data_IF_535869457889
#
_entry.id   IF_535869457889
#
_cell.length_a   1.000
_cell.length_b   1.000
_cell.length_c   1.000
_cell.angle_alpha   90.00
_cell.angle_beta   90.00
_cell.angle_gamma   90.00
#
_symmetry.space_group_name_H-M   'P 1'
#
loop_
_entity.id
_entity.type
_entity.pdbx_description
1 polymer ?
#
# COMPACT_ATOMS: atom_id res chain seq x y z
N UNK A 1 4.44 19.67 15.81
CA UNK A 1 3.06 19.57 15.67
C UNK A 1 1.89 20.31 14.79
N UNK A 2 2.41 19.90 13.58
CA UNK A 2 1.66 19.96 12.52
C UNK A 2 -0.25 20.11 12.92
N UNK A 3 -0.59 20.75 13.41
CA UNK A 3 -1.76 20.62 13.10
C UNK A 3 -2.87 20.63 11.89
N UNK A 4 -3.35 18.98 11.38
CA UNK A 4 -3.83 19.29 10.38
C UNK A 4 -5.27 19.86 10.36
N UNK A 5 -5.53 20.18 8.79
CA UNK A 5 -6.52 21.47 8.42
C UNK A 5 -7.86 20.81 8.98
N UNK A 6 -8.50 21.37 10.16
CA UNK A 6 -9.58 20.94 9.86
C UNK A 6 -10.70 20.97 8.83
N UNK A 7 -12.04 20.27 8.64
CA UNK A 7 -12.10 20.08 7.30
C UNK A 7 -12.87 21.63 6.68
N UNK A 8 -13.59 22.45 8.00
CA UNK A 8 -13.94 23.51 7.40
C UNK A 8 -12.71 24.66 6.68
N UNK A 9 -11.37 24.47 7.01
CA UNK A 9 -9.85 25.17 6.27
C UNK A 9 -10.15 24.25 5.08
N UNK A 10 -10.47 22.89 4.88
CA UNK A 10 -9.68 22.70 3.52
C UNK A 10 -11.02 22.84 2.50
N UNK A 11 -12.18 23.17 2.90
CA UNK A 11 -13.51 23.41 2.39
C UNK A 11 -13.11 24.73 1.83
N UNK A 12 -12.87 25.79 2.85
CA UNK A 12 -12.39 27.04 1.88
C UNK A 12 -11.13 26.88 1.02
N UNK A 13 -10.15 26.68 1.39
CA UNK A 13 -9.20 26.40 0.70
C UNK A 13 -9.57 26.10 -0.64
N UNK A 14 -10.00 24.98 -1.13
CA UNK A 14 -10.67 24.44 -2.01
C UNK A 14 -11.41 25.79 -2.71
N UNK A 15 -12.28 26.08 -2.29
CA UNK A 15 -13.20 27.32 -2.43
C UNK A 15 -12.50 28.13 -3.02
N UNK A 16 -11.28 28.59 -2.62
CA UNK A 16 -10.51 29.89 -2.54
C UNK A 16 -9.32 29.37 -3.60
N UNK A 17 -9.06 28.35 -4.30
CA UNK A 17 -8.60 27.58 -5.47
C UNK A 17 -9.51 27.50 -6.42
N UNK A 18 -10.83 27.48 -6.62
CA UNK A 18 -11.64 27.02 -7.39
C UNK A 18 -11.53 28.24 -8.65
N UNK A 19 -11.27 29.24 -9.09
CA UNK A 19 -11.04 30.05 -9.72
C UNK A 19 -12.69 30.39 -10.40
N UNK A 20 -12.87 30.02 -11.82
CA UNK A 20 -14.07 30.02 -12.35
C UNK A 20 -14.15 28.24 -12.93
N UNK A 21 -13.73 27.94 -12.30
CA UNK A 21 -13.95 26.37 -12.58
C UNK A 21 -14.89 25.63 -12.19
N UNK A 22 -15.97 25.15 -12.80
CA UNK A 22 -17.24 24.32 -12.47
C UNK A 22 -16.67 22.92 -11.37
N UNK A 23 -16.37 22.85 -10.30
CA UNK A 23 -15.78 21.46 -9.84
C UNK A 23 -17.26 21.05 -8.93
N UNK A 24 -17.42 19.60 -9.41
CA UNK A 24 -18.87 18.91 -8.64
C UNK A 24 -18.29 19.22 -7.10
N UNK A 25 -19.12 19.48 -6.52
CA UNK A 25 -19.03 19.21 -4.89
C UNK A 25 -18.70 18.16 -4.18
N UNK A 26 -19.67 17.03 -4.68
CA UNK A 26 -19.20 15.51 -4.20
C UNK A 26 -17.62 15.21 -4.57
N UNK A 27 -16.82 15.97 -5.63
CA UNK A 27 -14.92 15.85 -5.76
C UNK A 27 -14.81 16.52 -4.82
N UNK A 28 -15.21 17.86 -4.40
CA UNK A 28 -14.79 18.42 -3.31
C UNK A 28 -14.56 18.10 -2.54
N UNK A 29 -15.74 17.26 -1.73
CA UNK A 29 -15.85 16.86 -0.30
C UNK A 29 -15.35 15.49 -0.24
N UNK A 30 -15.06 14.86 -1.13
CA UNK A 30 -14.46 13.55 -0.91
C UNK A 30 -12.74 13.83 -1.38
N UNK A 31 -12.41 14.66 -1.87
CA UNK A 31 -10.94 15.39 -1.53
C UNK A 31 -10.45 15.83 -0.29
N UNK A 32 -11.44 16.91 0.32
CA UNK A 32 -11.58 17.11 1.69
C UNK A 32 -11.41 16.57 2.64
N UNK A 33 -12.03 14.92 2.82
CA UNK A 33 -12.61 13.83 3.59
C UNK A 33 -10.94 13.13 3.27
N UNK A 34 -10.46 13.06 2.02
CA UNK A 34 -9.23 12.14 1.92
C UNK A 34 -7.83 12.75 1.59
N UNK A 35 -7.55 13.71 1.82
CA UNK A 35 -6.51 14.16 1.37
C UNK A 35 -5.48 14.23 2.51
N UNK A 36 -6.22 14.06 3.95
CA UNK A 36 -5.17 13.39 4.89
C UNK A 36 -4.68 12.27 5.14
N UNK A 37 -4.77 11.36 4.08
CA UNK A 37 -5.30 9.86 4.13
C UNK A 37 -3.79 9.61 3.29
N UNK A 38 -2.94 8.83 3.96
CA UNK A 38 -1.55 7.55 3.72
C UNK A 38 -1.74 6.27 3.19
N UNK A 39 -1.77 6.04 2.19
CA UNK A 39 -1.89 4.76 1.50
C UNK A 39 -0.85 4.42 1.02
N UNK A 40 -0.53 2.69 1.48
CA UNK A 40 0.95 2.59 1.28
C UNK A 40 1.02 2.29 -0.66
N UNK A 41 0.06 1.38 -0.89
CA UNK A 41 -0.27 0.82 -2.42
C UNK A 41 -0.37 2.25 -3.29
N UNK A 42 -0.59 3.14 -3.31
CA UNK A 42 -0.77 4.40 -3.68
C UNK A 42 0.76 4.96 -3.81
N UNK A 43 1.56 4.95 -2.60
CA UNK A 43 3.10 5.63 -2.63
C UNK A 43 3.87 4.79 -3.25
N UNK A 44 3.42 3.16 -3.64
CA UNK A 44 4.27 2.32 -4.25
C UNK A 44 4.00 2.89 -6.06
N UNK A 45 3.09 3.02 -6.01
CA UNK A 45 2.54 3.00 -7.37
C UNK A 45 3.56 4.22 -8.34
N UNK A 46 3.30 5.37 -6.84
CA UNK A 46 3.76 6.46 -7.69
C UNK A 46 5.46 6.69 -7.28
N UNK A 47 6.02 6.32 -6.72
CA UNK A 47 7.30 5.68 -6.44
C UNK A 47 7.48 5.32 -7.74
N UNK A 48 6.77 3.63 -8.47
CA UNK A 48 7.13 3.83 -8.84
C UNK A 48 7.65 3.90 -10.51
N UNK A 49 6.24 5.34 -10.64
CA UNK A 49 6.08 6.05 -11.56
C UNK A 49 7.08 7.00 -11.91
N UNK A 50 8.11 7.76 -10.51
CA UNK A 50 9.07 8.03 -10.86
C UNK A 50 9.83 7.91 -10.66
N UNK A 51 10.27 6.63 -10.55
CA UNK A 51 11.41 5.81 -11.01
C UNK A 51 12.12 5.69 -12.46
N UNK A 52 10.42 5.47 -12.83
CA UNK A 52 10.57 5.39 -14.41
C UNK A 52 10.91 6.53 -14.82
N UNK A 53 10.45 7.49 -14.57
CA UNK A 53 10.82 8.67 -15.21
C UNK A 53 12.51 9.33 -14.87
N UNK A 54 13.05 8.65 -14.31
CA UNK A 54 14.73 8.72 -14.09
C UNK A 54 14.85 7.75 -14.81
N UNK A 55 14.83 6.63 -15.30
CA UNK A 55 15.52 5.41 -16.38
C UNK A 55 15.02 6.43 -17.64
N UNK A 56 14.10 7.01 -18.15
CA UNK A 56 13.71 7.77 -19.05
C UNK A 56 14.79 8.84 -19.45
N UNK A 57 14.48 9.88 -18.31
CA UNK A 57 15.83 11.01 -18.24
C UNK A 57 17.11 10.48 -18.52
N UNK A 58 17.93 9.26 -17.91
CA UNK A 58 18.88 8.63 -18.17
C UNK A 58 19.32 8.18 -19.59
N UNK A 59 18.16 7.32 -19.81
CA UNK A 59 18.19 6.27 -20.69
C UNK A 59 17.85 7.34 -22.12
N UNK A 60 17.52 8.41 -22.26
CA UNK A 60 17.17 9.06 -23.57
C UNK A 60 16.09 8.48 -24.46
N UNK A 61 15.36 7.03 -24.25
CA UNK A 61 14.78 6.29 -25.00
C UNK A 61 13.53 6.69 -25.06
N UNK A 62 12.81 7.53 -24.38
CA UNK A 62 11.19 7.66 -24.00
C UNK A 62 11.51 8.83 -23.37
N UNK A 63 10.53 10.01 -24.30
CA UNK A 63 10.57 11.68 -23.33
C UNK A 63 9.75 11.11 -21.98
N UNK A 64 10.15 12.19 -21.07
CA UNK A 64 9.43 11.95 -19.45
C UNK A 64 8.25 12.42 -19.71
N UNK A 65 7.61 12.28 -18.92
CA UNK A 65 5.87 13.13 -18.23
C UNK A 65 6.27 14.38 -18.41
N UNK A 66 5.64 15.61 -19.15
CA UNK A 66 5.96 16.52 -19.22
C UNK A 66 4.75 17.34 -18.46
N UNK A 67 5.23 18.26 -17.07
CA UNK A 67 4.46 18.70 -16.31
C UNK A 67 3.54 18.22 -15.12
N UNK A 68 3.18 17.24 -15.40
CA UNK A 68 1.91 16.68 -14.59
C UNK A 68 1.76 15.15 -14.70
N UNK A 69 1.86 14.80 -13.97
CA UNK A 69 0.96 13.37 -13.92
C UNK A 69 -0.58 13.21 -13.25
N UNK A 70 -1.22 13.20 -13.29
CA UNK A 70 -2.70 12.81 -12.61
C UNK A 70 -3.01 11.51 -12.37
N UNK A 71 -3.31 11.12 -11.52
CA UNK A 71 -3.20 9.76 -10.37
C UNK A 71 -4.50 9.93 -9.24
N UNK A 72 -5.64 8.99 -9.55
CA UNK A 72 -6.36 8.53 -8.05
C UNK A 72 -7.27 7.55 -8.12
N UNK A 73 -7.47 7.06 -7.07
CA UNK A 73 -8.33 6.01 -7.10
C UNK A 73 -9.72 6.35 -6.04
N UNK A 74 -10.45 7.02 -6.56
CA UNK A 74 -11.76 7.22 -5.87
C UNK A 74 -12.70 6.37 -6.54
N UNK A 75 -12.86 5.47 -6.96
CA UNK A 75 -13.43 4.10 -7.22
C UNK A 75 -13.30 3.55 -6.42
N UNK A 76 -12.08 3.34 -5.49
CA UNK A 76 -11.82 2.74 -4.43
C UNK A 76 -12.58 2.74 -3.00
N UNK A 77 -13.13 4.09 -3.13
CA UNK A 77 -13.47 4.50 -1.93
C UNK A 77 -14.97 4.42 -1.74
N UNK A 78 -15.05 3.43 -0.39
CA UNK A 78 -16.95 3.01 -0.08
C UNK A 78 -17.68 4.05 0.02
N UNK A 79 -18.89 3.83 -0.22
CA UNK A 79 -19.99 4.91 0.02
C UNK A 79 -20.00 4.98 1.64
N UNK A 80 -19.69 6.33 2.03
CA UNK A 80 -19.92 6.89 3.45
C UNK A 80 -21.29 7.02 3.72
N UNK A 81 -21.57 6.53 5.14
CA UNK A 81 -22.24 7.06 5.76
C UNK A 81 -22.43 7.83 7.19
N UNK A 82 -21.06 7.56 7.77
CA UNK A 82 -20.86 8.35 8.76
C UNK A 82 -19.25 8.64 8.58
N UNK A 83 -18.65 9.81 9.34
CA UNK A 83 -17.77 10.52 10.08
C UNK A 83 -16.90 10.31 10.91
N UNK A 84 -17.97 9.62 11.91
CA UNK A 84 -16.53 9.63 13.11
C UNK A 84 -15.71 7.75 13.27
N UNK A 85 -16.24 7.14 11.64
CA UNK A 85 -15.50 6.01 11.94
C UNK A 85 -14.19 6.39 11.38
N UNK A 86 -13.92 7.40 10.70
CA UNK A 86 -12.41 7.79 10.37
C UNK A 86 -11.94 9.40 11.11
N UNK A 87 -11.47 8.86 12.51
CA UNK A 87 -10.78 9.65 13.32
C UNK A 87 -9.59 8.61 13.44
N UNK A 88 -8.61 9.48 13.69
CA UNK A 88 -7.24 8.64 14.15
C UNK A 88 -7.47 8.53 15.25
N UNK A 89 -6.33 8.06 15.79
CA UNK A 89 -6.53 7.02 16.89
C UNK A 89 -5.16 6.57 17.39
N UNK A 90 -4.20 7.20 16.83
CA UNK A 90 -2.92 7.48 16.80
C UNK A 90 -1.61 6.05 16.69
N UNK A 91 -2.53 5.63 15.88
CA UNK A 91 -2.32 3.96 15.25
C UNK A 91 -1.26 4.60 14.10
N UNK A 92 -1.02 3.06 13.37
CA UNK A 92 0.46 2.89 12.18
C UNK A 92 -0.69 3.10 11.16
N UNK A 93 -2.29 2.93 11.25
CA UNK A 93 -2.88 2.58 10.25
C UNK A 93 -4.08 4.12 10.26
N UNK A 94 -3.70 4.75 11.05
CA UNK A 94 -4.56 6.39 10.75
C UNK A 94 -4.77 6.49 9.63
N UNK A 95 -3.43 6.51 8.42
CA UNK A 95 -3.66 7.29 7.13
C UNK A 95 -4.57 6.20 6.08
N UNK A 96 -4.99 5.01 6.51
CA UNK A 96 -5.77 4.10 5.95
C UNK A 96 -7.38 4.63 6.48
N UNK A 97 -7.54 4.55 8.17
CA UNK A 97 -8.40 4.58 8.56
C UNK A 97 -9.19 5.80 8.50
N UNK A 98 -8.43 7.08 7.76
CA UNK A 98 -8.55 8.42 7.76
C UNK A 98 -9.45 7.82 6.04
N UNK A 99 -9.33 7.33 5.18
CA UNK A 99 -9.82 7.31 3.97
C UNK A 99 -10.99 6.07 4.20
N UNK A 100 -10.66 5.02 4.86
CA UNK A 100 -11.60 3.91 4.68
C UNK A 100 -12.73 3.46 5.83
N UNK A 101 -12.58 4.53 6.69
CA UNK A 101 -13.13 3.95 8.34
C UNK A 101 -12.41 3.00 9.53
N UNK A 102 -12.41 2.64 10.12
CA UNK A 102 -12.14 1.56 10.98
C UNK A 102 -12.60 0.16 10.60
N UNK A 103 -14.07 0.00 10.23
CA UNK A 103 -14.93 -1.14 9.72
C UNK A 103 -13.37 -1.49 8.75
N UNK A 104 -13.55 -0.96 7.74
CA UNK A 104 -12.35 -1.68 6.74
C UNK A 104 -11.19 -1.81 7.28
N UNK A 105 -10.62 -0.59 8.23
CA UNK A 105 -9.75 -1.53 8.68
C UNK A 105 -9.81 -2.66 9.85
N UNK A 106 -10.50 -2.81 10.45
CA UNK A 106 -10.89 -4.38 11.02
C UNK A 106 -10.98 -5.25 9.90
N UNK A 107 -11.92 -5.51 8.74
CA UNK A 107 -11.82 -6.08 7.79
C UNK A 107 -10.43 -6.54 7.10
N UNK A 108 -9.15 -5.58 6.99
CA UNK A 108 -8.29 -6.34 6.47
C UNK A 108 -7.73 -6.85 7.54
N UNK A 109 -7.60 -5.94 8.92
CA UNK A 109 -6.68 -6.88 10.31
C UNK A 109 -7.00 -8.53 10.07
N UNK A 110 -8.53 -9.04 9.98
CA UNK A 110 -8.86 -10.18 10.00
C UNK A 110 -8.93 -11.02 8.58
N UNK A 111 -8.59 -10.12 7.27
CA UNK A 111 -8.74 -10.82 6.30
C UNK A 111 -7.58 -11.67 6.36
N UNK A 112 -7.86 -13.25 5.08
CA UNK A 112 -6.71 -14.24 5.47
C UNK A 112 -6.22 -13.95 3.55
N UNK A 113 -5.18 -14.28 3.18
CA UNK A 113 -4.59 -13.63 2.03
C UNK A 113 -3.69 -15.33 1.79
N UNK A 114 -3.68 -15.58 0.53
CA UNK A 114 -3.07 -16.70 -0.16
C UNK A 114 -2.04 -16.33 -1.36
N UNK A 115 -1.14 -15.92 -0.98
CA UNK A 115 -0.11 -15.36 -1.92
C UNK A 115 0.87 -16.59 -2.46
N UNK A 116 0.83 -16.64 -4.02
CA UNK A 116 1.46 -17.48 -4.62
C UNK A 116 3.20 -16.47 -5.20
N UNK A 117 4.01 -17.11 -4.85
CA UNK A 117 4.93 -16.81 -5.59
C UNK A 117 5.96 -15.56 -4.27
N UNK A 118 6.54 -15.32 -3.99
CA UNK A 118 7.61 -14.71 -3.22
C UNK A 118 8.55 -13.77 -4.08
N UNK A 119 8.51 -13.72 -5.22
CA UNK A 119 9.55 -13.22 -6.45
C UNK A 119 8.96 -11.56 -6.15
N UNK A 120 8.95 -10.83 -7.34
CA UNK A 120 9.64 -9.25 -7.41
C UNK A 120 8.10 -8.65 -6.96
N UNK A 121 7.08 -8.98 -7.70
CA UNK A 121 5.77 -8.58 -7.26
C UNK A 121 5.34 -9.17 -6.48
N UNK A 122 5.72 -10.26 -5.92
CA UNK A 122 5.56 -11.09 -4.58
C UNK A 122 5.89 -10.24 -3.07
N UNK A 123 7.50 -9.89 -3.43
CA UNK A 123 7.74 -8.55 -2.55
C UNK A 123 6.74 -7.40 -1.93
N UNK A 124 6.82 -7.10 -3.59
CA UNK A 124 5.78 -5.67 -3.59
C UNK A 124 4.38 -5.90 -2.68
N UNK A 125 3.95 -7.19 -2.98
CA UNK A 125 2.51 -7.20 -2.41
C UNK A 125 2.61 -7.58 -0.35
N UNK A 126 3.64 -8.43 -0.42
CA UNK A 126 3.62 -8.70 0.94
C UNK A 126 3.90 -7.79 1.67
N UNK A 127 4.79 -6.21 0.80
CA UNK A 127 4.78 -5.18 1.93
C UNK A 127 3.70 -4.56 1.97
N UNK A 128 3.10 -4.29 0.97
CA UNK A 128 2.01 -3.59 1.11
C UNK A 128 0.62 -4.12 2.06
N UNK A 129 0.47 -5.16 1.86
CA UNK A 129 -0.34 -6.67 2.84
C UNK A 129 -0.31 -5.57 4.03
N UNK A 130 1.23 -5.94 4.50
CA UNK A 130 1.63 -5.78 5.95
C UNK A 130 1.88 -4.94 6.50
N UNK A 131 1.97 -3.63 5.70
CA UNK A 131 1.64 -2.28 6.03
C UNK A 131 0.44 -1.69 6.23
N UNK A 132 -0.57 -2.21 5.10
CA UNK A 132 -2.25 -1.88 5.50
C UNK A 132 -2.32 -2.52 6.93
N UNK A 133 -1.86 -3.54 7.18
CA UNK A 133 -2.30 -4.27 8.63
C UNK A 133 -3.65 -5.71 7.94
N UNK A 134 -3.25 -6.25 7.24
CA UNK A 134 -3.94 -7.61 7.07
C UNK A 134 -3.15 -8.45 7.30
N UNK A 135 -4.35 -9.04 8.03
CA UNK A 135 -3.79 -10.56 8.72
C UNK A 135 -2.98 -9.89 10.03
N UNK A 136 -3.19 -9.19 10.72
CA UNK A 136 -3.20 -8.46 12.40
C UNK A 136 -3.99 -8.85 13.19
N UNK A 137 -5.05 -9.75 13.47
CA UNK A 137 -6.06 -9.78 14.00
C UNK A 137 -5.91 -11.39 14.15
N UNK A 138 -5.91 -12.07 15.21
CA UNK A 138 -5.86 -13.46 15.24
C UNK A 138 -6.48 -14.31 14.83
N UNK A 139 -7.45 -13.90 13.90
CA UNK A 139 -8.43 -14.61 12.79
C UNK A 139 -7.98 -14.31 11.28
N UNK A 140 -7.32 -13.35 11.58
CA UNK A 140 -6.10 -12.90 9.92
C UNK A 140 -5.14 -13.43 9.64
N UNK A 141 -4.52 -14.09 8.85
CA UNK A 141 -3.40 -13.96 7.96
C UNK A 141 -3.09 -13.81 6.46
N UNK A 142 -1.87 -14.02 6.97
CA UNK A 142 -1.18 -14.37 4.93
C UNK A 142 -0.46 -15.58 5.21
N UNK A 143 -0.77 -16.20 3.93
CA UNK A 143 0.01 -17.44 3.67
C UNK A 143 0.55 -16.87 1.85
N UNK A 144 2.11 -17.54 2.33
CA UNK A 144 2.93 -17.03 1.54
C UNK A 144 3.28 -18.18 0.93
N UNK A 145 3.30 -19.04 -0.84
CA UNK A 145 3.78 -19.86 -0.79
C UNK A 145 5.12 -19.59 -2.00
N UNK A 146 6.43 -20.35 -1.82
CA UNK A 146 7.39 -20.22 -2.98
C UNK A 146 8.61 -21.58 -2.48
N UNK A 147 8.50 -21.98 -3.52
CA UNK A 147 9.79 -23.34 -3.44
C UNK A 147 10.78 -22.99 -4.04
N UNK A 148 11.16 -21.45 -4.40
CA UNK A 148 12.45 -21.39 -5.19
C UNK A 148 13.68 -21.26 -3.77
N UNK A 149 14.90 -21.12 -3.84
CA UNK A 149 15.70 -20.13 -3.18
C UNK A 149 15.84 -18.93 -3.85
N UNK A 150 16.43 -18.31 -2.97
CA UNK A 150 16.91 -16.88 -3.16
C UNK A 150 18.37 -16.89 -4.19
N UNK A 151 18.61 -16.15 -5.03
CA UNK A 151 19.58 -15.86 -5.92
C UNK A 151 20.20 -15.20 -5.91
N UNK A 152 21.43 -14.22 -6.27
CA UNK A 152 22.33 -13.04 -6.41
C UNK A 152 21.64 -12.39 -7.51
N UNK A 153 20.98 -12.83 -8.50
CA UNK A 153 20.65 -12.06 -9.59
C UNK A 153 19.07 -12.03 -9.15
N UNK A 154 18.33 -12.15 -8.13
CA UNK A 154 17.07 -11.50 -7.64
C UNK A 154 17.30 -10.31 -6.65
N UNK A 155 18.32 -10.12 -6.24
CA UNK A 155 18.44 -9.02 -5.58
C UNK A 155 18.27 -7.69 -5.89
N UNK A 156 18.34 -7.34 -7.63
CA UNK A 156 18.04 -6.18 -8.25
C UNK A 156 16.71 -5.52 -8.15
N UNK A 157 16.05 -6.66 -7.76
CA UNK A 157 14.11 -6.36 -7.52
C UNK A 157 13.26 -7.07 -6.59
N UNK A 158 14.12 -7.90 -6.06
CA UNK A 158 13.24 -8.63 -4.68
C UNK A 158 13.59 -8.14 -3.41
N UNK A 159 13.19 -6.97 -3.07
CA UNK A 159 13.96 -5.99 -2.28
C UNK A 159 13.76 -6.48 -0.78
N UNK A 160 12.70 -7.58 -0.55
CA UNK A 160 13.09 -8.46 0.60
C UNK A 160 14.10 -8.88 0.73
N UNK A 161 14.70 -9.22 0.27
CA UNK A 161 16.01 -10.69 0.69
C UNK A 161 17.53 -9.01 0.53
N UNK A 162 18.16 -10.06 1.42
CA UNK A 162 19.75 -9.13 1.29
C UNK A 162 20.80 -9.71 0.96
N UNK A 163 21.99 -10.29 0.70
CA UNK A 163 23.11 -10.80 0.47
C UNK A 163 23.14 -12.02 1.09
N UNK A 164 22.88 -11.93 1.97
CA UNK A 164 23.18 -12.85 3.73
C UNK A 164 21.79 -13.86 3.34
N UNK A 165 20.84 -13.67 2.44
CA UNK A 165 19.79 -14.53 2.36
C UNK A 165 19.86 -15.14 1.16
N UNK A 166 21.00 -15.44 -0.05
CA UNK A 166 21.12 -16.05 -0.91
C UNK A 166 21.51 -16.99 -0.72
N UNK A 167 20.64 -18.53 -1.34
CA UNK A 167 20.51 -19.75 -0.73
C UNK A 167 19.62 -19.76 0.16
N UNK A 168 18.78 -19.25 1.03
CA UNK A 168 17.48 -19.60 1.59
C UNK A 168 16.00 -19.38 0.97
N UNK A 169 15.35 -20.05 1.55
CA UNK A 169 14.04 -19.39 0.99
C UNK A 169 13.61 -18.70 0.83
N UNK A 170 12.52 -18.54 -0.08
CA UNK A 170 12.37 -17.27 -0.45
C UNK A 170 10.57 -17.02 0.01
N UNK A 171 9.95 -17.86 0.51
CA UNK A 171 9.07 -17.79 0.94
C UNK A 171 9.34 -17.76 2.54
N UNK A 172 10.23 -18.30 2.90
CA UNK A 172 10.31 -17.90 4.79
C UNK A 172 11.63 -16.71 5.19
N UNK A 173 12.38 -16.55 3.86
CA UNK A 173 12.67 -14.71 4.16
C UNK A 173 11.85 -13.64 3.93
N UNK A 174 10.99 -13.68 2.87
CA UNK A 174 10.16 -12.90 2.55
C UNK A 174 8.84 -12.78 4.03
N UNK A 175 8.35 -13.64 4.76
CA UNK A 175 7.70 -14.15 5.58
C UNK A 175 8.27 -13.33 6.81
N UNK A 176 9.59 -13.76 7.02
CA UNK A 176 10.49 -13.05 8.38
C UNK A 176 10.74 -11.72 7.90
N UNK A 177 11.11 -11.10 6.95
CA UNK A 177 11.42 -9.52 6.70
C UNK A 177 10.16 -8.73 6.65
N UNK A 178 8.79 -9.41 6.49
CA UNK A 178 7.61 -8.54 6.45
C UNK A 178 7.29 -8.67 7.98
N UNK A 179 7.50 -9.30 8.53
CA UNK A 179 7.07 -8.97 9.83
C UNK A 179 7.80 -8.11 10.60
N UNK A 180 9.03 -8.00 10.16
CA UNK A 180 10.14 -7.10 10.89
C UNK A 180 9.38 -5.58 10.37
N UNK A 181 8.73 -5.90 9.51
CA UNK A 181 8.33 -4.16 9.35
C UNK A 181 7.25 -4.22 9.83
N UNK A 182 6.62 -4.93 10.06
CA UNK A 182 4.60 -4.81 10.87
C UNK A 182 4.66 -6.14 11.73
N UNK A 183 5.32 -6.25 12.93
CA UNK A 183 5.10 -7.67 14.09
C UNK A 183 4.34 -7.87 14.13
N UNK A 184 2.77 -7.24 14.15
CA UNK A 184 1.80 -7.97 14.55
C UNK A 184 1.30 -8.66 12.80
N UNK A 185 1.60 -8.27 11.70
CA UNK A 185 1.43 -9.55 10.89
C UNK A 185 1.56 -10.92 11.40
N UNK A 186 0.66 -11.44 11.33
CA UNK A 186 0.76 -13.14 11.17
C UNK A 186 0.92 -13.97 9.44
N UNK A 187 1.88 -13.96 9.83
CA UNK A 187 2.48 -14.90 8.57
C UNK A 187 2.98 -16.04 8.21
N UNK A 188 2.39 -17.14 7.45
CA UNK A 188 2.80 -18.80 7.24
C UNK A 188 3.63 -18.49 5.96
N UNK A 189 4.12 -19.35 6.04
CA UNK A 189 5.10 -19.87 4.67
C UNK A 189 5.29 -21.00 4.82
N UNK A 190 4.98 -21.47 3.15
CA UNK A 190 5.44 -23.03 2.70
C UNK A 190 6.07 -22.84 1.61
N UNK A 191 7.02 -23.67 1.72
CA UNK A 191 7.88 -23.96 0.62
C UNK A 191 7.47 -24.80 -0.72
N UNK A 192 6.30 -25.17 -1.44
CA UNK A 192 5.75 -26.14 -1.79
C UNK A 192 5.20 -25.51 -3.34
N UNK A 193 4.85 -26.24 -4.24
CA UNK A 193 4.19 -25.55 -5.63
C UNK A 193 2.81 -25.92 -5.84
N UNK A 194 1.86 -24.87 -5.89
CA UNK A 194 0.92 -24.92 -6.12
C UNK A 194 0.28 -25.87 -6.46
N UNK A 195 -0.93 -27.01 -6.22
CA UNK A 195 -1.24 -27.74 -6.75
C UNK A 195 -0.31 -29.37 -6.16
N UNK A 196 0.55 -29.03 -5.52
CA UNK A 196 0.81 -30.29 -4.45
C UNK A 196 0.27 -30.23 -2.97
N UNK A 197 -0.35 -29.94 -2.52
CA UNK A 197 -0.96 -29.90 -1.66
C UNK A 197 -1.91 -31.25 -1.51
N UNK A 198 -1.31 -32.08 -0.99
CA UNK A 198 -1.57 -33.51 -0.45
C UNK A 198 -2.23 -33.31 1.51
#
# INVERSE_FOLDING_TARGET
>A
LHSFPTRRSSDLMAEAFRGDLEVSPAVLRNFAQTCCGELGPVAAAMGGAAAQEVLKACGGKFAPIRQFLYYDAFEALPPRESHEDCREEGSRYDGITVVFGREFQQRLSESRVFLVGAGAIGCEMLKNLALLGVGTSPRGKIIVTDMDRIERSNLSRQFLFRGNDVGQSKARTAARAVQKMNPAVHVDCWEVKVGQFA
#
